data_IF_068428209298
#
_entry.id   IF_068428209298
#
_cell.length_a   1.000
_cell.length_b   1.000
_cell.length_c   1.000
_cell.angle_alpha   90.00
_cell.angle_beta   90.00
_cell.angle_gamma   90.00
#
_symmetry.space_group_name_H-M   'P 1'
#
loop_
_entity.id
_entity.type
_entity.pdbx_description
1 polymer ?
#
# COMPACT_ATOMS: atom_id res chain seq x y z
N UNK A 1 -9.40 -8.82 -0.34
CA UNK A 1 -9.12 -7.61 0.41
C UNK A 1 -10.23 -6.60 -0.39
N UNK A 2 -10.89 -5.35 0.61
CA UNK A 2 -11.81 -4.79 0.20
C UNK A 2 -11.37 -3.57 -0.60
N UNK A 3 -11.55 -2.84 -1.60
CA UNK A 3 -11.32 -1.66 -2.34
C UNK A 3 -11.55 -0.70 -1.10
N UNK A 4 -10.25 0.05 -1.45
CA UNK A 4 -10.32 1.38 -0.78
C UNK A 4 -10.80 2.46 -1.23
N UNK A 5 -11.36 3.56 -0.52
CA UNK A 5 -11.97 4.91 -0.62
C UNK A 5 -10.99 5.64 -1.35
N UNK A 6 -11.14 6.85 -1.76
CA UNK A 6 -10.56 8.05 -1.85
C UNK A 6 -10.29 8.74 -0.77
N UNK A 7 -10.65 8.63 0.17
CA UNK A 7 -10.55 9.23 1.46
C UNK A 7 -9.70 8.40 2.35
N UNK A 8 -9.00 7.07 2.28
CA UNK A 8 -8.59 6.01 2.68
C UNK A 8 -6.80 6.44 1.79
N UNK A 9 -6.92 7.09 0.68
CA UNK A 9 -5.88 6.74 -0.31
C UNK A 9 -5.33 8.19 0.00
N UNK A 10 -5.73 9.15 0.35
CA UNK A 10 -5.61 10.73 0.61
C UNK A 10 -4.70 10.49 2.37
N UNK A 11 -5.52 9.88 3.11
CA UNK A 11 -4.91 9.75 4.36
C UNK A 11 -3.54 8.47 4.13
N UNK A 12 -3.28 7.82 3.29
CA UNK A 12 -2.17 7.11 2.90
C UNK A 12 -0.99 8.03 2.14
N UNK A 13 -1.22 9.11 1.48
CA UNK A 13 -0.48 9.67 1.00
C UNK A 13 -0.26 10.98 2.05
N UNK A 14 -0.98 11.45 2.64
CA UNK A 14 -0.22 12.06 4.07
C UNK A 14 0.62 11.21 4.71
N UNK A 15 0.61 10.10 5.05
CA UNK A 15 1.67 9.20 5.90
C UNK A 15 3.05 9.28 5.32
N UNK A 16 3.19 9.17 3.83
CA UNK A 16 4.03 9.33 3.38
C UNK A 16 4.31 10.87 2.76
N UNK A 17 3.90 12.27 3.25
CA UNK A 17 4.26 13.39 3.01
C UNK A 17 4.05 13.79 1.43
N UNK A 18 2.44 13.01 1.10
CA UNK A 18 1.96 13.40 -0.23
C UNK A 18 0.61 14.17 -0.27
N UNK A 19 0.32 15.17 -0.87
CA UNK A 19 -0.89 16.21 -0.75
C UNK A 19 -1.57 15.33 -2.14
N UNK A 20 -2.36 14.17 -2.65
CA UNK A 20 -2.97 14.75 -3.68
C UNK A 20 -4.42 14.69 -3.74
N UNK A 21 -4.48 15.68 -4.91
CA UNK A 21 -5.77 16.33 -5.08
C UNK A 21 -6.33 16.04 -6.39
N UNK A 22 -7.87 15.97 -6.63
CA UNK A 22 -8.44 15.94 -7.63
C UNK A 22 -8.31 16.57 -8.65
N UNK A 23 -7.85 15.98 -10.05
CA UNK A 23 -8.38 14.48 -10.45
C UNK A 23 -7.85 13.37 -10.25
N UNK A 24 -6.29 13.52 -9.64
CA UNK A 24 -5.51 12.64 -9.68
C UNK A 24 -5.89 11.75 -8.41
N UNK A 25 -6.24 12.47 -7.51
CA UNK A 25 -6.65 10.70 -6.22
C UNK A 25 -7.69 10.26 -6.88
N UNK A 26 -8.68 10.54 -7.95
CA UNK A 26 -9.53 9.29 -8.44
C UNK A 26 -8.54 8.15 -9.27
N UNK A 27 -7.45 8.88 -9.84
CA UNK A 27 -6.84 7.92 -10.75
C UNK A 27 -6.14 7.18 -9.90
N UNK A 28 -5.14 7.75 -8.78
CA UNK A 28 -4.27 6.84 -7.49
C UNK A 28 -5.07 5.94 -7.21
N UNK A 29 -6.12 6.21 -6.63
CA UNK A 29 -7.70 5.37 -6.16
C UNK A 29 -7.52 3.96 -7.06
N UNK A 30 -7.88 4.32 -8.07
CA UNK A 30 -8.43 3.23 -9.23
C UNK A 30 -7.23 2.23 -9.19
N UNK A 31 -5.91 2.72 -9.42
CA UNK A 31 -4.47 2.20 -10.06
C UNK A 31 -4.20 1.46 -8.71
N UNK A 32 -4.23 1.81 -7.63
CA UNK A 32 -3.97 0.92 -6.16
C UNK A 32 -5.23 -0.19 -6.12
N UNK A 33 -6.01 0.22 -6.28
CA UNK A 33 -7.40 -0.84 -5.91
C UNK A 33 -7.25 -2.07 -6.90
N UNK A 34 -6.77 -1.56 -8.36
CA UNK A 34 -6.24 -2.85 -9.21
C UNK A 34 -5.02 -3.42 -8.66
N UNK A 35 -4.02 -2.59 -8.53
CA UNK A 35 -2.61 -3.21 -7.47
C UNK A 35 -3.55 -4.28 -6.58
N UNK A 36 -4.07 -3.73 -5.58
CA UNK A 36 -4.38 -4.59 -4.82
C UNK A 36 -5.51 -6.15 -5.04
N UNK A 37 -5.98 -5.72 -6.18
CA UNK A 37 -7.07 -6.96 -6.44
C UNK A 37 -6.16 -7.91 -7.09
N UNK A 38 -4.89 -7.51 -7.96
CA UNK A 38 -3.72 -8.12 -8.26
C UNK A 38 -3.06 -8.89 -7.31
N UNK A 39 -2.75 -8.42 -6.22
CA UNK A 39 -2.33 -8.84 -4.83
C UNK A 39 -2.80 -10.13 -4.63
N UNK A 40 -4.37 -9.98 -4.32
CA UNK A 40 -4.96 -11.25 -3.91
C UNK A 40 -5.28 -12.22 -4.23
N UNK A 41 -5.00 -12.14 -5.92
CA UNK A 41 -4.54 -13.39 -7.05
C UNK A 41 -3.32 -14.20 -6.67
N UNK A 42 -2.07 -13.66 -5.97
CA UNK A 42 -1.36 -14.05 -5.57
C UNK A 42 -1.12 -15.35 -4.17
N UNK A 43 -1.28 -16.37 -4.45
CA UNK A 43 -1.33 -17.37 -3.93
C UNK A 43 0.05 -18.22 -3.35
N UNK A 44 0.98 -17.66 -1.91
CA UNK A 44 2.40 -18.48 -2.34
C UNK A 44 1.58 -19.46 -0.76
N UNK A 45 1.38 -20.37 -0.56
CA UNK A 45 1.50 -21.18 0.34
C UNK A 45 2.28 -21.82 1.21
N UNK A 46 3.83 -21.69 0.45
CA UNK A 46 4.87 -21.99 0.65
C UNK A 46 5.79 -20.52 1.67
N UNK A 47 4.71 -19.14 1.55
CA UNK A 47 5.69 -18.39 2.50
C UNK A 47 5.10 -18.04 3.75
N UNK A 48 4.13 -19.58 3.93
CA UNK A 48 4.07 -18.94 5.18
C UNK A 48 4.58 -20.68 6.13
N UNK A 49 6.13 -21.24 5.49
CA UNK A 49 7.08 -21.69 5.80
C UNK A 49 7.95 -21.17 5.88
N UNK A 50 8.57 -19.99 5.94
CA UNK A 50 9.57 -19.17 6.25
C UNK A 50 9.38 -18.01 6.87
N UNK A 51 10.29 -17.55 7.98
CA UNK A 51 10.06 -16.89 8.83
C UNK A 51 10.16 -15.30 7.82
N UNK A 52 9.54 -14.38 8.01
CA UNK A 52 10.26 -12.91 7.89
C UNK A 52 11.52 -12.47 7.62
N UNK A 53 11.29 -11.42 6.74
CA UNK A 53 12.63 -10.93 6.65
C UNK A 53 12.95 -9.82 7.12
N UNK A 54 13.41 -10.17 8.49
CA UNK A 54 13.38 -8.65 9.49
C UNK A 54 14.17 -7.67 9.01
N UNK A 55 13.24 -6.25 9.05
CA UNK A 55 13.26 -4.80 8.72
C UNK A 55 14.40 -4.64 9.72
N UNK A 56 15.41 -4.27 9.01
CA UNK A 56 16.01 -3.65 9.46
C UNK A 56 15.83 -2.16 9.41
N UNK A 57 15.62 -1.38 10.69
CA UNK A 57 15.46 0.09 10.42
C UNK A 57 17.15 0.33 10.27
N UNK A 58 17.27 1.46 9.36
CA UNK A 58 18.44 2.14 9.40
C UNK A 58 18.52 3.09 10.97
N UNK A 59 19.24 2.82 11.51
CA UNK A 59 19.92 3.46 12.66
C UNK A 59 19.28 4.98 12.40
N UNK A 60 18.63 6.14 13.40
CA UNK A 60 17.51 7.25 13.80
C UNK A 60 18.82 7.98 14.23
N UNK A 61 19.44 8.78 13.03
CA UNK A 61 20.08 9.88 13.30
C UNK A 61 19.51 11.29 13.57
N UNK A 62 19.75 11.46 15.29
CA UNK A 62 19.16 12.47 15.74
C UNK A 62 19.39 13.99 15.61
#
# INVERSE_FOLDING_TARGET
>A
MAPLSNEQVRALGYAVNLNIEEPDLTEVTHSINAILDSMDAINLPEANLVEPIPILLPAMED
#
